data_IF_078271083247
#
_entry.id   IF_078271083247
#
_cell.length_a   1.000
_cell.length_b   1.000
_cell.length_c   1.000
_cell.angle_alpha   90.00
_cell.angle_beta   90.00
_cell.angle_gamma   90.00
#
_symmetry.space_group_name_H-M   'P 1'
#
loop_
_entity.id
_entity.type
_entity.pdbx_description
1 polymer ?
#
# COMPACT_ATOMS: atom_id res chain seq x y z
N UNK A 1 34.17 42.50 48.73
CA UNK A 1 33.26 42.09 49.32
C UNK A 1 32.03 42.18 47.53
N UNK A 2 32.33 43.16 46.22
CA UNK A 2 31.61 43.14 45.28
C UNK A 2 32.22 42.04 44.20
N UNK A 3 33.48 42.12 44.55
CA UNK A 3 34.32 40.99 43.36
C UNK A 3 33.85 39.35 43.71
N UNK A 4 33.43 39.27 44.79
CA UNK A 4 32.74 37.84 45.11
C UNK A 4 31.09 37.46 44.47
N UNK A 5 30.37 38.68 44.57
CA UNK A 5 28.84 38.48 44.57
C UNK A 5 29.11 38.23 42.94
N UNK A 6 29.84 39.05 42.11
CA UNK A 6 30.05 38.73 40.46
C UNK A 6 30.51 37.31 40.27
N UNK A 7 31.00 36.80 40.77
CA UNK A 7 31.56 35.27 40.46
C UNK A 7 30.47 34.42 40.85
N UNK A 8 29.54 35.05 41.36
CA UNK A 8 28.71 34.04 42.01
C UNK A 8 27.22 34.01 41.07
N UNK A 9 26.45 35.26 40.89
CA UNK A 9 25.87 35.75 39.51
C UNK A 9 26.26 35.44 38.53
N UNK A 10 27.52 35.84 37.99
CA UNK A 10 27.64 34.52 36.50
C UNK A 10 28.29 32.95 36.21
N UNK A 11 27.90 32.45 38.28
CA UNK A 11 28.13 31.00 37.73
C UNK A 11 26.74 30.68 37.66
N UNK A 12 25.62 31.07 38.35
CA UNK A 12 23.98 30.87 38.04
C UNK A 12 23.93 31.06 36.62
N UNK A 13 23.84 32.22 35.74
CA UNK A 13 24.03 32.28 34.60
C UNK A 13 24.29 31.30 34.13
N UNK A 14 25.70 31.02 33.96
CA UNK A 14 26.17 29.74 32.91
C UNK A 14 26.34 28.60 33.98
N UNK A 15 25.54 27.76 34.52
CA UNK A 15 24.06 27.12 35.26
C UNK A 15 23.06 27.09 34.47
N UNK A 16 22.77 28.19 33.90
CA UNK A 16 21.01 28.17 33.18
C UNK A 16 21.08 27.40 32.07
N UNK A 17 22.37 28.44 31.43
CA UNK A 17 22.79 28.05 30.06
C UNK A 17 23.29 26.48 29.47
N UNK A 18 23.92 25.79 30.53
CA UNK A 18 24.30 24.95 30.64
C UNK A 18 22.95 23.27 31.10
N UNK A 19 22.62 23.96 31.92
CA UNK A 19 21.24 23.09 31.71
C UNK A 19 20.43 22.82 30.98
N UNK A 20 19.72 24.48 30.19
CA UNK A 20 18.85 24.48 29.09
C UNK A 20 19.57 23.71 27.97
N UNK A 21 20.94 23.64 27.83
CA UNK A 21 21.41 23.11 26.30
C UNK A 21 21.16 21.87 26.64
N UNK A 22 21.67 21.25 27.87
CA UNK A 22 21.59 20.25 28.56
C UNK A 22 20.02 19.90 28.36
N UNK A 23 18.93 20.04 28.66
CA UNK A 23 17.55 19.97 28.45
C UNK A 23 16.96 19.54 27.21
N UNK A 24 17.49 20.60 25.76
CA UNK A 24 17.60 20.60 24.78
C UNK A 24 18.42 19.48 23.98
N UNK A 25 19.15 18.99 24.26
CA UNK A 25 19.98 17.77 24.29
C UNK A 25 18.95 16.52 24.47
N UNK A 26 19.05 16.11 25.68
CA UNK A 26 18.10 15.06 26.02
C UNK A 26 16.69 14.81 25.40
N UNK A 27 16.00 16.16 25.15
CA UNK A 27 14.67 16.54 24.52
C UNK A 27 15.26 15.75 23.26
N UNK A 28 16.32 16.52 22.28
CA UNK A 28 16.33 16.05 20.56
C UNK A 28 16.89 14.66 20.79
N UNK A 29 17.95 13.95 21.82
CA UNK A 29 17.74 12.68 21.53
C UNK A 29 16.40 11.63 21.88
N UNK A 30 15.30 12.00 22.95
CA UNK A 30 14.29 11.41 22.92
C UNK A 30 13.41 11.42 21.95
N UNK A 31 13.26 12.34 21.03
CA UNK A 31 12.73 12.47 19.61
C UNK A 31 13.32 11.89 18.82
N UNK A 32 14.87 11.86 18.50
CA UNK A 32 15.53 10.70 17.69
C UNK A 32 15.01 9.46 18.04
N UNK A 33 15.16 9.14 19.29
CA UNK A 33 14.91 7.84 19.73
C UNK A 33 13.39 7.19 19.32
N UNK A 34 11.85 8.20 19.81
CA UNK A 34 10.46 7.95 19.73
C UNK A 34 10.65 8.16 17.85
N UNK A 35 11.45 8.54 16.90
CA UNK A 35 11.41 8.48 15.70
C UNK A 35 12.14 7.48 15.10
N UNK A 36 13.06 6.82 15.74
CA UNK A 36 13.45 5.43 15.50
C UNK A 36 12.77 3.79 15.40
N UNK A 37 11.90 4.34 16.74
CA UNK A 37 10.89 3.37 17.13
C UNK A 37 10.12 3.31 15.75
N UNK A 38 9.37 4.30 15.89
CA UNK A 38 8.23 4.87 14.79
C UNK A 38 8.59 3.98 13.29
N UNK A 39 9.86 4.12 13.25
CA UNK A 39 10.19 3.80 12.05
C UNK A 39 10.67 2.03 11.88
N UNK A 40 11.06 1.36 12.83
CA UNK A 40 11.16 0.28 12.98
C UNK A 40 10.05 -0.59 13.07
N UNK A 41 9.01 -0.53 13.29
CA UNK A 41 7.46 -0.78 13.20
C UNK A 41 6.83 -0.55 12.38
N UNK A 42 7.22 0.41 11.53
CA UNK A 42 7.10 0.64 10.00
C UNK A 42 7.43 -0.66 8.90
N UNK A 43 8.74 -0.32 9.31
CA UNK A 43 9.45 -1.57 8.37
C UNK A 43 9.16 -3.03 8.83
N UNK A 44 8.46 -3.72 9.63
CA UNK A 44 7.88 -4.87 10.35
C UNK A 44 7.16 -4.75 9.61
N UNK A 45 5.98 -3.46 9.42
CA UNK A 45 4.56 -4.02 8.79
C UNK A 45 5.10 -4.03 7.63
N UNK A 46 5.59 -3.51 6.78
CA UNK A 46 5.69 -3.42 5.62
C UNK A 46 6.46 -5.06 4.98
N UNK A 47 7.30 -5.77 6.29
CA UNK A 47 8.19 -6.41 5.50
C UNK A 47 7.05 -8.03 5.48
N UNK A 48 6.33 -7.78 6.78
CA UNK A 48 5.05 -8.57 6.52
C UNK A 48 4.02 -8.50 5.95
N UNK A 49 4.21 -7.65 5.04
CA UNK A 49 2.88 -7.60 4.14
C UNK A 49 3.76 -8.15 2.72
N UNK A 50 4.84 -7.23 2.49
CA UNK A 50 6.01 -8.00 1.65
C UNK A 50 5.96 -9.33 1.44
N UNK A 51 5.91 -10.20 2.33
CA UNK A 51 6.07 -11.85 2.77
C UNK A 51 4.56 -12.46 2.21
N UNK A 52 3.49 -11.94 3.08
CA UNK A 52 2.09 -12.62 2.04
C UNK A 52 1.98 -12.24 0.84
N UNK A 53 2.52 -10.73 0.41
CA UNK A 53 2.64 -11.00 -1.22
C UNK A 53 3.87 -12.05 -1.76
N UNK A 54 4.51 -12.18 -1.88
CA UNK A 54 5.32 -13.14 -2.05
C UNK A 54 5.32 -14.44 -2.05
N UNK A 55 4.37 -14.92 -1.18
CA UNK A 55 3.78 -16.19 -0.82
C UNK A 55 2.43 -16.73 -1.65
N UNK A 56 1.61 -14.82 -1.61
CA UNK A 56 0.29 -15.05 -3.06
C UNK A 56 0.58 -15.43 -4.33
N UNK A 57 2.20 -14.68 -4.87
CA UNK A 57 2.35 -15.22 -5.89
C UNK A 57 3.18 -16.79 -5.70
N UNK A 58 3.70 -17.15 -4.71
CA UNK A 58 4.38 -18.59 -4.85
C UNK A 58 5.79 -18.55 -4.93
N UNK A 59 6.22 -17.54 -4.71
CA UNK A 59 7.67 -17.82 -5.39
C UNK A 59 8.50 -17.30 -3.94
N UNK A 60 9.53 -18.71 -4.36
CA UNK A 60 10.77 -18.68 -2.98
C UNK A 60 11.31 -17.58 -2.89
N UNK A 61 12.02 -16.62 -1.77
CA UNK A 61 12.35 -15.46 -1.41
C UNK A 61 13.54 -15.66 -2.31
N UNK A 62 14.48 -16.56 -2.65
CA UNK A 62 15.75 -16.52 -3.41
C UNK A 62 15.22 -15.67 -5.17
N UNK A 63 14.31 -16.62 -5.46
CA UNK A 63 13.84 -16.30 -6.69
C UNK A 63 12.86 -14.78 -7.07
N UNK A 64 12.54 -14.49 -5.87
CA UNK A 64 11.62 -12.73 -5.96
C UNK A 64 12.98 -11.86 -5.49
N UNK A 65 13.84 -12.12 -5.11
CA UNK A 65 15.00 -11.66 -4.86
C UNK A 65 15.95 -11.21 -6.15
N UNK A 66 15.93 -12.41 -6.87
CA UNK A 66 16.20 -11.76 -8.25
C UNK A 66 15.58 -11.57 -9.42
N UNK A 67 14.20 -11.74 -9.34
CA UNK A 67 13.71 -10.99 -10.07
C UNK A 67 13.90 -9.85 -9.60
N UNK A 68 13.52 -8.89 -8.43
CA UNK A 68 13.29 -7.55 -7.96
C UNK A 68 14.51 -7.02 -8.58
N UNK A 69 16.02 -7.98 -8.76
CA UNK A 69 17.19 -7.31 -9.05
C UNK A 69 17.61 -7.33 -7.66
N UNK A 70 17.24 -7.74 -6.44
CA UNK A 70 18.28 -7.14 -5.28
C UNK A 70 18.93 -8.69 -4.86
N UNK A 71 19.97 -8.37 -3.66
CA UNK A 71 20.06 -9.43 -3.26
C UNK A 71 19.72 -10.69 -2.33
N UNK A 72 19.51 -11.58 -2.25
CA UNK A 72 19.07 -12.81 -1.27
C UNK A 72 18.83 -11.84 0.22
N UNK A 73 19.95 -11.60 0.42
CA UNK A 73 20.33 -11.49 2.13
C UNK A 73 19.55 -9.69 2.11
N UNK A 74 19.27 -9.17 1.08
CA UNK A 74 18.75 -7.53 1.41
C UNK A 74 17.31 -7.91 1.12
N UNK A 75 16.58 -8.99 0.42
CA UNK A 75 15.18 -9.27 0.53
C UNK A 75 15.16 -9.99 1.94
N UNK A 76 15.71 -11.18 2.64
CA UNK A 76 15.84 -11.32 3.78
C UNK A 76 14.91 -10.23 4.95
N UNK A 77 16.00 -9.00 4.82
CA UNK A 77 16.24 -8.32 6.14
C UNK A 77 14.95 -7.20 5.47
N UNK A 78 14.04 -6.92 4.31
CA UNK A 78 12.89 -6.27 4.03
C UNK A 78 11.85 -7.32 4.57
N UNK A 79 11.56 -8.62 4.23
CA UNK A 79 10.48 -9.34 4.86
C UNK A 79 10.62 -9.03 6.22
N UNK A 80 12.13 -9.52 7.55
CA UNK A 80 12.56 -9.66 8.53
C UNK A 80 11.74 -7.69 8.93
N UNK A 81 11.97 -7.07 8.17
CA UNK A 81 11.71 -5.32 8.89
C UNK A 81 12.82 -5.07 9.00
N UNK A 82 14.07 -5.64 8.86
CA UNK A 82 15.20 -4.94 9.69
C UNK A 82 16.20 -4.04 8.52
N UNK A 83 15.25 -3.67 7.52
CA UNK A 83 15.60 -2.45 6.72
C UNK A 83 14.55 -2.29 6.01
N UNK A 84 14.15 -0.78 5.37
CA UNK A 84 12.92 -0.48 4.45
C UNK A 84 13.55 -1.20 3.31
N UNK A 85 12.54 -1.43 2.17
CA UNK A 85 12.23 -1.63 1.27
C UNK A 85 12.50 -0.57 0.11
N UNK A 86 13.72 -0.61 -1.08
CA UNK A 86 13.69 0.51 -1.45
C UNK A 86 12.53 0.44 -2.80
N UNK A 87 12.27 1.89 -2.78
CA UNK A 87 11.52 2.22 -4.36
C UNK A 87 11.54 1.12 -5.56
N UNK A 88 12.42 0.93 -5.87
CA UNK A 88 12.83 0.44 -7.20
C UNK A 88 12.45 -0.97 -6.98
N UNK A 89 13.02 -1.72 -6.09
CA UNK A 89 12.45 -3.12 -5.78
C UNK A 89 10.90 -2.93 -5.54
N UNK A 90 10.26 -2.05 -5.23
CA UNK A 90 8.84 -1.99 -4.92
C UNK A 90 7.84 -1.85 -6.40
N UNK A 91 8.60 -0.67 -7.25
CA UNK A 91 8.24 -0.93 -8.89
C UNK A 91 8.35 -1.87 -9.64
N UNK A 92 9.65 -2.59 -9.25
CA UNK A 92 9.99 -4.22 -9.76
C UNK A 92 8.71 -4.80 -9.43
N UNK A 93 8.30 -4.91 -8.41
CA UNK A 93 7.68 -5.53 -7.92
C UNK A 93 5.92 -6.04 -8.54
N UNK A 94 5.64 -4.38 -8.62
CA UNK A 94 4.39 -4.12 -9.21
C UNK A 94 4.63 -4.40 -10.29
N UNK A 95 5.78 -3.76 -11.45
CA UNK A 95 5.72 -3.92 -12.63
C UNK A 95 5.85 -5.70 -13.35
N UNK A 96 6.43 -6.57 -12.65
CA UNK A 96 6.18 -8.21 -12.82
C UNK A 96 5.33 -8.61 -12.46
N UNK A 97 5.06 -8.44 -11.48
CA UNK A 97 3.40 -9.21 -10.51
C UNK A 97 2.55 -9.08 -10.78
N UNK A 98 2.17 -7.55 -10.69
CA UNK A 98 0.99 -6.83 -10.76
C UNK A 98 0.55 -6.65 -9.48
N UNK A 99 1.60 -6.88 -8.26
CA UNK A 99 0.94 -6.93 -7.14
C UNK A 99 0.96 -5.10 -6.47
N UNK A 100 0.01 -4.92 -5.62
CA UNK A 100 -0.26 -3.59 -5.20
C UNK A 100 0.62 -3.27 -4.46
N UNK A 101 1.26 -1.90 -4.72
CA UNK A 101 1.90 -1.70 -4.22
C UNK A 101 1.22 -0.50 -3.03
N UNK A 102 -0.11 -0.55 -3.08
CA UNK A 102 -0.59 0.36 -1.58
C UNK A 102 -0.77 -0.35 -0.47
N UNK A 103 -1.05 -1.72 -0.84
CA UNK A 103 -0.87 -3.00 -0.05
C UNK A 103 -0.20 -2.76 0.85
N UNK A 104 1.55 -2.96 -0.07
CA UNK A 104 2.46 -3.05 0.68
C UNK A 104 2.94 -2.44 1.67
N UNK A 105 3.02 -1.23 1.10
CA UNK A 105 2.86 0.16 1.87
C UNK A 105 2.19 0.25 2.52
N UNK A 106 0.78 0.49 2.96
CA UNK A 106 -0.25 0.75 3.81
C UNK A 106 -1.02 0.18 4.30
N UNK A 107 -0.90 -0.97 4.14
CA UNK A 107 -2.23 -2.54 4.22
C UNK A 107 -3.60 -2.38 3.94
N UNK A 108 -4.03 -0.91 2.88
CA UNK A 108 -5.22 -0.91 2.17
C UNK A 108 -4.90 -1.46 0.73
N UNK A 109 -5.82 -2.34 0.23
CA UNK A 109 -5.85 -2.88 -1.32
C UNK A 109 -6.30 -1.50 -2.07
N UNK A 110 -5.93 -0.99 -3.01
CA UNK A 110 -6.12 -0.08 -3.79
C UNK A 110 -6.99 -0.19 -4.76
N UNK A 111 -8.47 0.46 -4.73
CA UNK A 111 -9.26 0.35 -5.96
C UNK A 111 -8.83 0.81 -6.80
N UNK A 112 -8.41 0.17 -8.01
CA UNK A 112 -7.84 0.92 -9.12
C UNK A 112 -8.80 1.85 -9.81
N UNK A 113 -9.05 2.87 -8.95
CA UNK A 113 -10.42 3.62 -9.78
C UNK A 113 -10.32 4.27 -11.40
N UNK A 114 -9.44 4.64 -11.65
CA UNK A 114 -9.70 5.64 -12.83
C UNK A 114 -9.88 3.76 -14.17
N UNK A 115 -8.75 2.96 -14.14
CA UNK A 115 -9.13 1.75 -14.70
C UNK A 115 -10.34 0.78 -14.66
N UNK A 116 -11.00 0.34 -13.11
CA UNK A 116 -12.45 0.42 -13.36
C UNK A 116 -13.48 1.49 -13.53
N UNK A 117 -12.97 2.68 -13.56
CA UNK A 117 -13.85 3.48 -14.43
C UNK A 117 -14.15 3.33 -16.46
N UNK A 118 -12.62 3.17 -16.66
CA UNK A 118 -13.19 2.68 -18.26
C UNK A 118 -13.23 1.82 -18.24
N UNK A 119 -12.88 0.42 -17.62
CA UNK A 119 -13.20 -0.91 -17.64
C UNK A 119 -15.02 -1.20 -17.18
N UNK A 120 -15.91 0.27 -16.44
CA UNK A 120 -16.78 -0.57 -16.24
C UNK A 120 -17.78 0.16 -17.55
N UNK A 121 -17.19 1.43 -18.00
CA UNK A 121 -17.56 2.22 -19.68
C UNK A 121 -17.68 0.86 -20.81
N UNK A 122 -16.26 0.34 -21.12
CA UNK A 122 -16.28 -0.33 -22.31
C UNK A 122 -17.47 -1.78 -21.82
N UNK A 123 -17.09 -2.01 -20.36
CA UNK A 123 -18.37 -3.17 -20.33
C UNK A 123 -20.23 -2.78 -20.35
N UNK A 124 -20.44 -1.47 -20.16
CA UNK A 124 -21.68 -0.98 -19.97
C UNK A 124 -21.94 -1.00 -21.59
N UNK A 125 -20.97 -0.28 -22.60
CA UNK A 125 -21.33 -0.24 -23.83
C UNK A 125 -20.99 -1.49 -24.52
N UNK A 126 -20.48 -2.65 -24.28
CA UNK A 126 -20.75 -3.82 -24.80
C UNK A 126 -22.14 -4.93 -24.14
N UNK A 127 -22.69 -4.46 -23.07
CA UNK A 127 -23.46 -4.52 -22.52
C UNK A 127 -24.95 -4.19 -23.36
N UNK A 128 -24.85 -3.04 -23.37
CA UNK A 128 -25.89 -2.51 -24.45
C UNK A 128 -25.83 -2.85 -25.67
N UNK A 129 -24.88 -2.89 -26.16
CA UNK A 129 -24.79 -3.54 -27.71
C UNK A 129 -25.27 -4.67 -27.91
N UNK A 130 -24.99 -5.71 -26.84
CA UNK A 130 -25.46 -6.89 -27.09
C UNK A 130 -27.29 -6.83 -26.95
N UNK A 131 -27.64 -6.56 -25.89
CA UNK A 131 -29.24 -6.04 -25.51
C UNK A 131 -29.88 -5.90 -26.55
N UNK A 132 -29.65 -4.79 -27.44
CA UNK A 132 -30.13 -3.98 -28.40
C UNK A 132 -29.90 -5.01 -29.75
N UNK A 133 -28.79 -5.70 -29.46
CA UNK A 133 -28.63 -6.56 -30.83
C UNK A 133 -29.51 -7.93 -30.73
N UNK A 134 -29.64 -8.76 -29.92
CA UNK A 134 -31.00 -9.32 -29.22
C UNK A 134 -32.11 -8.81 -29.24
N UNK A 135 -32.31 -7.77 -29.21
CA UNK A 135 -33.66 -7.44 -28.83
C UNK A 135 -34.23 -7.64 -27.62
N UNK A 136 -33.34 -7.54 -26.84
CA UNK A 136 -33.68 -8.04 -25.21
C UNK A 136 -33.53 -6.67 -23.93
N UNK A 137 -35.01 -6.82 -23.49
CA UNK A 137 -35.70 -5.77 -22.59
C UNK A 137 -35.54 -6.01 -21.23
N UNK A 138 -34.60 -5.71 -20.36
CA UNK A 138 -34.27 -5.66 -19.27
C UNK A 138 -34.57 -4.30 -18.22
N UNK A 139 -35.45 -4.62 -17.15
CA UNK A 139 -35.75 -3.49 -16.39
C UNK A 139 -34.37 -3.22 -15.26
N UNK A 140 -34.59 -1.49 -15.20
CA UNK A 140 -32.96 -1.27 -14.49
C UNK A 140 -32.35 -1.95 -13.18
N UNK A 141 -33.24 -2.42 -12.28
CA UNK A 141 -32.61 -3.41 -11.35
C UNK A 141 -31.90 -4.47 -11.33
N UNK A 142 -32.98 -5.30 -13.07
CA UNK A 142 -31.99 -6.16 -12.88
C UNK A 142 -30.82 -5.95 -13.71
N UNK A 143 -30.24 -5.02 -14.49
CA UNK A 143 -29.11 -4.18 -15.54
C UNK A 143 -28.13 -4.09 -14.23
N UNK A 144 -28.82 -3.01 -13.28
CA UNK A 144 -28.10 -3.08 -11.72
C UNK A 144 -27.72 -3.73 -11.25
N UNK A 145 -28.37 -5.12 -10.86
CA UNK A 145 -27.43 -6.35 -10.94
C UNK A 145 -26.17 -6.51 -11.35
N UNK A 146 -26.62 -7.07 -12.57
CA UNK A 146 -25.63 -7.53 -13.76
C UNK A 146 -24.32 -6.56 -13.79
N UNK A 147 -24.12 -5.05 -13.49
CA UNK A 147 -23.12 -4.52 -13.46
C UNK A 147 -22.52 -4.23 -12.16
N UNK A 148 -22.97 -4.28 -11.08
CA UNK A 148 -22.75 -4.76 -9.68
C UNK A 148 -21.92 -6.48 -9.67
N UNK A 149 -22.62 -7.05 -9.95
CA UNK A 149 -21.61 -8.52 -10.49
C UNK A 149 -20.58 -8.64 -10.97
N UNK A 150 -20.77 -8.03 -12.09
CA UNK A 150 -19.55 -7.91 -13.00
C UNK A 150 -18.49 -7.16 -12.37
N UNK A 151 -18.56 -6.02 -12.03
CA UNK A 151 -17.71 -4.93 -11.29
C UNK A 151 -17.24 -5.36 -9.74
N UNK A 152 -18.02 -6.25 -9.22
CA UNK A 152 -16.90 -6.65 -7.86
C UNK A 152 -16.27 -8.05 -8.68
N UNK A 153 -16.41 -8.69 -9.51
CA UNK A 153 -15.48 -9.77 -9.84
C UNK A 153 -14.31 -8.89 -10.30
N UNK A 154 -14.74 -7.87 -11.29
CA UNK A 154 -13.43 -7.15 -11.52
C UNK A 154 -12.10 -6.59 -10.38
N UNK A 155 -13.11 -6.58 -9.25
CA UNK A 155 -12.47 -5.71 -8.37
C UNK A 155 -11.57 -6.71 -7.24
N UNK A 156 -11.98 -8.31 -7.46
CA UNK A 156 -11.83 -9.17 -7.34
C UNK A 156 -10.57 -9.75 -7.86
N UNK A 157 -10.44 -9.57 -9.26
CA UNK A 157 -9.52 -9.98 -9.78
C UNK A 157 -9.32 -11.15 -10.52
N UNK A 158 -10.87 -11.77 -10.16
CA UNK A 158 -11.52 -12.70 -11.39
C UNK A 158 -12.68 -11.83 -12.35
N UNK A 159 -11.54 -11.29 -13.64
CA UNK A 159 -12.13 -10.72 -14.86
C UNK A 159 -12.56 -11.52 -15.61
N UNK A 160 -14.20 -10.92 -15.72
CA UNK A 160 -14.91 -12.15 -15.98
C UNK A 160 -15.65 -11.80 -17.83
N UNK A 161 -15.20 -12.35 -18.80
CA UNK A 161 -15.43 -11.96 -20.39
C UNK A 161 -17.11 -11.83 -20.37
N UNK A 162 -17.22 -11.17 -21.36
CA UNK A 162 -18.69 -10.82 -21.83
C UNK A 162 -19.65 -12.03 -21.98
N UNK A 163 -18.70 -12.69 -23.21
CA UNK A 163 -19.42 -13.85 -23.25
C UNK A 163 -19.59 -14.81 -21.69
N UNK A 164 -19.04 -15.11 -20.84
CA UNK A 164 -19.92 -15.64 -19.61
C UNK A 164 -20.62 -15.13 -19.13
N UNK A 165 -21.06 -13.46 -19.34
CA UNK A 165 -21.72 -12.76 -19.01
C UNK A 165 -23.54 -12.77 -19.43
N UNK A 166 -23.77 -13.00 -20.85
CA UNK A 166 -24.46 -13.72 -21.94
C UNK A 166 -25.47 -14.60 -20.39
N UNK A 167 -24.91 -15.70 -20.01
CA UNK A 167 -25.02 -17.01 -19.45
C UNK A 167 -26.05 -15.91 -17.91
N UNK A 168 -25.70 -14.85 -17.96
CA UNK A 168 -26.11 -14.38 -16.95
C UNK A 168 -27.38 -13.99 -16.99
N UNK A 169 -27.34 -13.18 -18.13
CA UNK A 169 -28.45 -12.63 -18.98
C UNK A 169 -29.84 -12.95 -19.11
N UNK A 170 -29.18 -14.62 -20.17
CA UNK A 170 -30.15 -15.94 -20.16
C UNK A 170 -31.18 -16.24 -18.66
N UNK A 171 -30.12 -16.55 -17.89
CA UNK A 171 -30.48 -16.72 -16.60
C UNK A 171 -31.62 -15.75 -15.94
N UNK A 172 -31.49 -14.48 -16.28
CA UNK A 172 -32.69 -13.63 -15.74
C UNK A 172 -33.80 -13.31 -16.64
N UNK A 173 -33.98 -13.91 -17.47
CA UNK A 173 -34.96 -14.14 -18.85
C UNK A 173 -36.19 -14.60 -18.34
N UNK A 174 -36.41 -14.96 -17.04
CA UNK A 174 -37.80 -15.12 -16.07
C UNK A 174 -39.05 -13.62 -16.04
#
# INVERSE_FOLDING_TARGET
MFQTIKRALMAEEVICVILCIFDKMCTNVNRNISMTRKTADLFVGIGARLAITRNEIGLPQSDMAKEIGVSLRAYHSYEKGNRGLPIEALVAIHDKFRADVTWILLGNKSVRVEHDINALEEFETSLDQYLVKHGIRIKSEKRGAIVARWYRSLTDGNEIKMEDVHTWIELLRE
#
